data_IF_899207238767
#
_entry.id   IF_899207238767
#
_cell.length_a   1.000
_cell.length_b   1.000
_cell.length_c   1.000
_cell.angle_alpha   90.00
_cell.angle_beta   90.00
_cell.angle_gamma   90.00
#
_symmetry.space_group_name_H-M   'P 1'
#
loop_
_entity.id
_entity.type
_entity.pdbx_description
1 polymer ?
#
# COMPACT_ATOMS: atom_id res chain seq x y z
N UNK A 1 26.09 18.98 -11.06
CA UNK A 1 24.82 18.58 -10.89
C UNK A 1 23.77 19.21 -10.96
N UNK A 2 22.94 19.30 -12.12
CA UNK A 2 21.57 19.89 -12.19
C UNK A 2 20.65 19.75 -11.71
N UNK A 3 19.63 20.97 -11.18
CA UNK A 3 18.44 20.59 -10.57
C UNK A 3 17.44 19.40 -11.23
N UNK A 4 17.85 19.06 -12.42
CA UNK A 4 16.91 17.87 -13.29
C UNK A 4 17.73 16.52 -12.87
N UNK A 5 19.01 16.30 -11.85
CA UNK A 5 19.37 15.08 -12.44
C UNK A 5 19.19 15.10 -10.48
N UNK A 6 18.98 15.99 -9.79
CA UNK A 6 18.52 15.69 -8.39
C UNK A 6 16.92 15.60 -8.14
N UNK A 7 16.29 15.74 -9.34
CA UNK A 7 14.74 15.24 -9.41
C UNK A 7 14.70 13.91 -9.48
N UNK A 8 14.50 12.98 -8.02
CA UNK A 8 14.41 11.47 -8.01
C UNK A 8 13.30 11.18 -8.82
N UNK A 9 14.00 10.33 -9.87
CA UNK A 9 13.19 9.35 -10.68
C UNK A 9 13.29 8.18 -10.49
N UNK A 10 14.63 7.77 -9.61
CA UNK A 10 14.58 6.25 -9.33
C UNK A 10 13.63 5.86 -8.18
N UNK A 11 12.03 4.86 -7.97
CA UNK A 11 11.39 5.12 -7.21
C UNK A 11 9.83 4.86 -7.93
N UNK A 12 9.21 5.76 -8.19
CA UNK A 12 7.91 6.09 -8.10
C UNK A 12 7.15 5.45 -8.85
N UNK A 13 8.20 5.48 -10.66
CA UNK A 13 7.24 4.82 -11.93
C UNK A 13 6.85 2.90 -11.62
N UNK A 14 7.79 2.67 -10.85
CA UNK A 14 7.82 1.28 -11.45
C UNK A 14 7.37 0.55 -9.97
N UNK A 15 7.46 0.67 -8.71
CA UNK A 15 6.80 1.03 -7.56
C UNK A 15 4.81 1.29 -8.40
N UNK A 16 4.66 1.80 -8.55
CA UNK A 16 3.57 2.02 -9.49
C UNK A 16 3.50 0.82 -10.82
N UNK A 17 4.16 0.60 -11.60
CA UNK A 17 4.49 -1.07 -12.29
C UNK A 17 4.07 -1.92 -11.34
N UNK A 18 4.78 -1.92 -9.98
CA UNK A 18 4.67 -3.38 -9.36
C UNK A 18 3.11 -3.39 -8.10
N UNK A 19 2.61 -2.42 -8.18
CA UNK A 19 0.84 -2.69 -7.92
C UNK A 19 0.31 -2.55 -8.52
N UNK A 20 1.35 -2.92 -9.92
CA UNK A 20 0.23 -2.94 -11.02
C UNK A 20 -1.49 -2.52 -11.07
N UNK A 21 -1.42 -1.17 -11.82
CA UNK A 21 -2.79 -0.27 -11.91
C UNK A 21 -3.36 -1.83 -12.53
N UNK A 22 -4.78 -1.96 -11.62
CA UNK A 22 -5.23 -3.16 -11.95
C UNK A 22 -5.81 -3.52 -13.76
N UNK A 23 -5.14 -4.15 -14.06
CA UNK A 23 -5.47 -4.08 -15.69
C UNK A 23 -7.17 -4.00 -16.05
N UNK A 24 -8.30 -2.84 -15.81
CA UNK A 24 -9.14 -3.48 -16.05
C UNK A 24 -9.46 -2.92 -17.93
N UNK A 25 -10.13 -3.84 -18.65
CA UNK A 25 -10.71 -4.06 -19.87
C UNK A 25 -12.28 -3.56 -20.10
N UNK A 26 -12.71 -3.02 -19.42
CA UNK A 26 -14.26 -2.82 -19.21
C UNK A 26 -14.20 -1.07 -19.07
N UNK A 27 -14.75 -0.15 -20.05
CA UNK A 27 -14.71 1.10 -19.80
C UNK A 27 -15.64 2.10 -19.12
N UNK A 28 -16.29 1.11 -18.25
CA UNK A 28 -17.56 1.52 -17.30
C UNK A 28 -16.66 1.07 -15.94
N UNK A 29 -15.74 0.94 -16.01
CA UNK A 29 -14.91 0.88 -14.76
C UNK A 29 -13.85 1.52 -14.51
N UNK A 30 -13.65 1.95 -15.79
CA UNK A 30 -12.20 2.53 -15.93
C UNK A 30 -11.85 3.58 -14.60
N UNK A 31 -13.05 4.45 -14.88
CA UNK A 31 -13.11 5.55 -13.23
C UNK A 31 -12.66 4.77 -12.52
N UNK A 32 -13.45 4.14 -11.68
CA UNK A 32 -13.61 3.22 -10.27
C UNK A 32 -12.00 3.29 -9.75
N UNK A 33 -11.81 2.12 -10.85
CA UNK A 33 -9.41 1.53 -10.89
C UNK A 33 -8.67 2.85 -11.00
N UNK A 34 -9.02 4.04 -11.54
CA UNK A 34 -8.07 4.92 -11.52
C UNK A 34 -8.10 5.98 -10.11
N UNK A 35 -9.64 5.77 -9.78
CA UNK A 35 -9.97 6.65 -7.90
C UNK A 35 -9.09 5.63 -7.12
N UNK A 36 -9.50 4.48 -6.99
CA UNK A 36 -8.26 3.38 -6.11
C UNK A 36 -6.77 3.73 -6.92
N UNK A 37 -6.71 3.46 -7.86
CA UNK A 37 -5.14 3.45 -8.28
C UNK A 37 -4.55 4.93 -7.51
N UNK A 38 -4.89 6.34 -7.85
CA UNK A 38 -4.73 7.65 -7.00
C UNK A 38 -4.68 7.42 -5.60
N UNK A 39 -5.89 6.50 -4.87
CA UNK A 39 -6.02 6.68 -3.37
C UNK A 39 -5.02 5.76 -2.65
N UNK A 40 -5.07 4.33 -3.91
CA UNK A 40 -4.05 3.82 -3.57
C UNK A 40 -2.61 4.15 -3.31
N UNK A 41 -2.16 4.37 -4.44
CA UNK A 41 -0.41 5.59 -4.49
C UNK A 41 -0.64 6.44 -3.65
N UNK A 42 -1.37 6.72 -2.58
CA UNK A 42 -0.91 7.76 -1.69
C UNK A 42 -0.44 7.17 -0.39
N UNK A 43 -1.45 6.08 -0.14
CA UNK A 43 -1.17 5.20 0.85
C UNK A 43 0.19 4.62 1.04
N UNK A 44 0.07 4.08 -0.55
CA UNK A 44 1.52 3.36 -0.81
C UNK A 44 2.44 4.55 -0.76
N UNK A 45 2.47 5.78 -1.00
CA UNK A 45 3.85 6.92 -1.14
C UNK A 45 4.14 6.98 0.57
N UNK A 46 3.35 6.36 1.14
CA UNK A 46 3.88 6.72 2.72
C UNK A 46 4.52 5.65 2.83
N UNK A 47 4.23 4.26 2.37
CA UNK A 47 5.23 3.30 2.56
C UNK A 47 6.98 3.29 2.23
N UNK A 48 6.80 3.60 1.15
CA UNK A 48 7.66 3.78 0.71
C UNK A 48 8.24 5.53 1.00
N UNK A 49 8.26 6.01 1.88
CA UNK A 49 8.99 7.11 2.53
C UNK A 49 10.34 6.64 3.07
N UNK A 50 10.20 5.65 3.75
CA UNK A 50 10.87 4.82 4.37
C UNK A 50 12.39 4.59 3.11
N UNK A 51 11.89 3.74 2.09
CA UNK A 51 12.56 3.56 1.03
C UNK A 51 13.15 4.77 0.42
N UNK A 52 12.78 5.69 0.21
CA UNK A 52 12.97 6.86 -0.55
C UNK A 52 13.66 8.12 0.80
N UNK A 53 13.94 7.73 1.90
CA UNK A 53 14.35 8.93 2.71
C UNK A 53 15.16 7.86 3.35
N UNK A 54 14.96 7.02 4.31
CA UNK A 54 16.00 6.82 5.15
C UNK A 54 16.65 5.65 4.67
N UNK A 55 16.52 4.92 3.80
CA UNK A 55 17.84 4.35 2.81
C UNK A 55 19.03 5.39 1.89
N UNK A 56 18.81 6.20 1.31
CA UNK A 56 19.56 7.21 1.09
C UNK A 56 20.03 7.95 2.12
N UNK A 57 19.38 7.87 3.22
CA UNK A 57 20.21 9.05 4.19
C UNK A 57 21.13 7.96 4.73
N UNK A 58 20.39 6.87 5.25
CA UNK A 58 21.75 5.68 5.43
C UNK A 58 23.11 5.92 4.89
N UNK A 59 22.75 5.54 3.56
CA UNK A 59 24.19 6.10 2.33
C UNK A 59 25.16 6.83 2.77
N UNK A 60 23.86 7.73 2.52
CA UNK A 60 25.07 9.56 2.92
C UNK A 60 25.90 9.79 4.17
N UNK A 61 25.09 8.98 5.29
CA UNK A 61 25.83 9.02 6.64
C UNK A 61 26.75 7.95 6.38
N UNK A 62 26.65 6.98 5.79
CA UNK A 62 27.88 6.14 5.79
C UNK A 62 29.08 6.57 5.00
N UNK A 63 28.49 7.02 3.84
CA UNK A 63 29.73 7.42 2.56
C UNK A 63 30.38 9.38 3.41
N UNK A 64 29.65 9.49 4.07
CA UNK A 64 30.44 10.94 4.73
C UNK A 64 31.32 10.45 5.91
N UNK A 65 30.39 9.50 6.79
CA UNK A 65 31.68 8.75 7.76
C UNK A 65 32.79 8.12 7.43
N UNK A 66 32.58 7.53 6.35
CA UNK A 66 33.91 6.83 5.62
C UNK A 66 34.66 7.96 5.08
N UNK A 67 34.58 8.88 4.17
CA UNK A 67 35.29 10.14 4.03
C UNK A 67 36.02 10.63 4.92
N UNK A 68 35.31 11.02 5.99
CA UNK A 68 35.49 11.92 7.09
C UNK A 68 36.80 10.73 7.58
N UNK A 69 36.55 9.44 7.94
CA UNK A 69 37.93 8.86 8.51
C UNK A 69 39.04 8.69 7.75
N UNK A 70 38.60 8.75 6.10
CA UNK A 70 40.17 9.18 5.15
C UNK A 70 40.73 9.94 4.93
N UNK A 71 40.12 11.12 5.39
CA UNK A 71 40.37 12.68 5.44
C UNK A 71 41.45 13.09 6.90
N UNK A 72 40.77 12.26 7.88
CA UNK A 72 41.52 12.42 9.10
C UNK A 72 43.13 11.65 9.02
N UNK A 73 42.89 10.44 8.52
CA UNK A 73 44.17 8.97 8.27
C UNK A 73 45.43 10.00 7.59
N UNK A 74 45.14 10.59 6.39
CA UNK A 74 45.15 11.39 5.31
C UNK A 74 46.33 13.07 6.19
N UNK A 75 45.91 13.24 7.28
CA UNK A 75 46.71 14.08 8.22
C UNK A 75 46.47 15.36 7.13
N UNK A 76 46.70 15.45 5.94
CA UNK A 76 46.63 16.62 5.20
C UNK A 76 45.61 17.49 5.93
N UNK A 77 46.39 18.99 6.04
CA UNK A 77 45.14 20.69 6.23
C UNK A 77 44.84 21.07 5.34
N UNK A 78 43.40 19.94 5.09
CA UNK A 78 42.39 20.40 3.83
C UNK A 78 41.38 21.89 4.45
N UNK A 79 41.62 22.81 3.33
CA UNK A 79 40.91 23.77 3.27
C UNK A 79 39.11 23.34 3.74
N UNK A 80 38.00 24.15 3.81
CA UNK A 80 36.68 23.76 4.46
C UNK A 80 36.30 23.68 3.45
N UNK A 81 36.15 24.05 2.04
CA UNK A 81 36.13 24.10 0.73
C UNK A 81 36.16 22.58 -0.37
N UNK A 82 37.56 22.54 0.37
CA UNK A 82 38.24 20.89 0.14
C UNK A 82 37.59 19.52 0.66
N UNK A 83 37.10 19.72 1.88
CA UNK A 83 36.71 18.95 2.31
C UNK A 83 35.35 18.84 2.26
N UNK A 84 34.56 19.63 1.48
CA UNK A 84 33.19 19.80 1.60
C UNK A 84 33.36 19.38 0.23
N UNK A 85 33.67 19.05 -1.02
CA UNK A 85 34.10 18.63 -2.33
C UNK A 85 34.07 17.65 -1.94
N UNK A 86 35.30 17.17 -1.18
CA UNK A 86 34.99 15.56 -1.15
C UNK A 86 34.35 14.80 -0.77
N UNK A 87 33.09 15.47 0.52
CA UNK A 87 32.14 14.76 0.92
C UNK A 87 31.33 14.51 0.08
N UNK A 88 30.90 15.66 -1.02
CA UNK A 88 30.27 15.90 -2.05
C UNK A 88 30.20 14.86 -3.11
N UNK A 89 31.73 14.89 -3.09
CA UNK A 89 31.78 13.53 -4.32
C UNK A 89 31.71 12.30 -3.78
N UNK A 90 32.24 11.78 -2.67
CA UNK A 90 31.63 10.79 -1.85
C UNK A 90 30.46 10.08 -1.78
N UNK A 91 29.70 11.49 -1.26
CA UNK A 91 27.82 11.37 -0.86
C UNK A 91 28.12 10.60 -2.74
N UNK A 92 27.66 11.69 -3.66
CA UNK A 92 27.24 11.27 -5.36
C UNK A 92 27.90 10.01 -5.46
N UNK A 93 28.58 9.46 -5.98
CA UNK A 93 29.25 8.33 -5.89
C UNK A 93 28.33 7.40 -5.09
N UNK A 94 28.12 7.36 -3.66
CA UNK A 94 27.43 5.78 -3.02
C UNK A 94 26.04 6.15 -3.56
N UNK A 95 25.57 7.20 -3.75
CA UNK A 95 24.04 7.31 -4.17
C UNK A 95 24.10 6.61 -5.87
N UNK A 96 24.88 7.62 -6.15
CA UNK A 96 24.97 7.03 -8.01
C UNK A 96 25.43 5.27 -8.23
N UNK A 97 25.85 4.99 -7.51
CA UNK A 97 26.40 3.45 -7.13
C UNK A 97 24.64 2.25 -6.65
N UNK A 98 24.34 3.29 -5.63
CA UNK A 98 22.57 2.82 -5.53
C UNK A 98 21.44 2.86 -6.32
N UNK A 99 21.53 3.60 -6.78
CA UNK A 99 20.41 4.00 -7.63
C UNK A 99 21.04 3.13 -9.25
N UNK A 100 22.56 2.76 -9.62
CA UNK A 100 22.55 1.99 -10.54
C UNK A 100 22.51 0.49 -10.15
N UNK A 101 22.70 -0.04 -8.87
CA UNK A 101 22.22 -1.34 -8.60
C UNK A 101 20.50 -1.21 -8.31
N UNK A 102 20.19 -0.38 -7.92
CA UNK A 102 18.15 -0.48 -8.05
C UNK A 102 18.30 -0.47 -9.99
N UNK A 103 18.49 0.20 -10.80
CA UNK A 103 17.99 0.27 -12.34
C UNK A 103 18.33 -0.70 -12.84
N UNK A 104 19.67 -1.64 -12.23
CA UNK A 104 20.09 -2.91 -13.21
C UNK A 104 19.61 -4.17 -12.69
N UNK A 105 19.02 -4.15 -11.62
CA UNK A 105 18.40 -5.29 -10.86
C UNK A 105 17.05 -5.49 -11.06
N UNK A 106 16.31 -4.15 -11.69
CA UNK A 106 15.24 -3.64 -11.77
C UNK A 106 14.82 -3.86 -13.66
N UNK A 107 16.15 -3.97 -13.96
CA UNK A 107 15.48 -4.14 -15.71
C UNK A 107 14.52 -3.31 -16.63
N UNK A 108 14.46 -3.77 -17.62
CA UNK A 108 12.83 -3.34 -18.59
C UNK A 108 11.42 -3.21 -17.96
N UNK A 109 11.33 -4.69 -17.07
CA UNK A 109 10.27 -5.14 -16.03
C UNK A 109 10.85 -5.69 -14.89
N UNK A 110 10.49 -4.38 -13.68
CA UNK A 110 10.93 -4.88 -12.55
C UNK A 110 10.53 -6.10 -12.00
N UNK A 111 11.44 -7.03 -10.78
CA UNK A 111 11.27 -8.13 -10.22
C UNK A 111 10.60 -7.39 -9.17
N UNK A 112 9.24 -8.19 -9.13
CA UNK A 112 8.49 -8.12 -7.49
C UNK A 112 8.94 -8.39 -6.40
N UNK A 113 10.01 -9.44 -6.92
CA UNK A 113 10.70 -9.77 -5.63
C UNK A 113 11.54 -8.68 -4.76
N UNK A 114 12.49 -7.57 -5.92
CA UNK A 114 13.53 -7.37 -5.25
C UNK A 114 12.39 -5.88 -4.80
N UNK A 115 11.59 -5.60 -5.42
CA UNK A 115 10.61 -4.16 -4.47
C UNK A 115 10.44 -4.79 -3.49
N UNK A 116 9.49 -5.79 -3.32
CA UNK A 116 9.18 -6.25 -1.64
C UNK A 116 10.16 -6.43 -0.85
N UNK A 117 11.42 -6.36 -1.06
CA UNK A 117 12.71 -6.62 -0.18
C UNK A 117 13.08 -5.23 0.01
N UNK A 118 13.22 -4.33 -0.80
CA UNK A 118 13.48 -3.02 -0.84
C UNK A 118 12.27 -2.36 0.20
N UNK A 119 11.33 -2.40 0.33
CA UNK A 119 10.09 -2.37 1.26
C UNK A 119 10.66 -2.85 2.72
N UNK A 120 10.35 -3.90 2.76
CA UNK A 120 11.08 -4.57 3.94
C UNK A 120 12.78 -4.32 4.47
N UNK A 121 13.27 -4.18 3.70
CA UNK A 121 14.63 -3.66 4.54
C UNK A 121 14.09 -1.96 4.61
N UNK A 122 13.40 -1.46 4.33
CA UNK A 122 13.19 0.53 5.00
C UNK A 122 11.75 -0.15 6.16
N UNK A 123 11.41 -0.93 6.40
CA UNK A 123 10.74 -1.18 7.48
C UNK A 123 11.30 -1.28 8.67
N UNK A 124 12.47 -2.66 8.32
CA UNK A 124 13.36 -3.00 9.38
C UNK A 124 14.37 -1.78 9.63
N UNK A 125 14.74 -0.74 8.94
CA UNK A 125 14.98 0.23 8.85
C UNK A 125 14.90 0.91 9.85
N UNK A 126 13.08 1.21 9.92
CA UNK A 126 12.43 1.88 10.75
C UNK A 126 12.30 1.72 12.06
N UNK A 127 12.14 0.04 12.12
CA UNK A 127 12.07 -0.71 13.42
C UNK A 127 13.66 -0.75 14.58
N UNK A 128 14.17 -0.58 13.65
CA UNK A 128 15.89 -0.61 14.31
C UNK A 128 16.62 0.83 14.96
N UNK A 129 15.43 2.12 13.74
CA UNK A 129 16.04 3.22 14.51
C UNK A 129 15.22 3.22 15.49
N UNK A 130 13.70 3.04 16.10
CA UNK A 130 12.70 2.89 17.24
C UNK A 130 13.20 2.18 18.30
N UNK A 131 14.20 1.24 17.92
CA UNK A 131 15.04 0.61 18.79
C UNK A 131 16.28 1.06 19.67
N UNK A 132 16.67 1.74 18.66
CA UNK A 132 17.92 2.71 19.29
C UNK A 132 17.35 4.23 19.74
N UNK A 133 16.53 4.16 19.13
CA UNK A 133 16.07 5.61 19.69
C UNK A 133 14.92 5.82 19.98
N UNK A 134 14.28 5.20 21.25
CA UNK A 134 13.00 5.04 21.44
C UNK A 134 11.49 6.13 21.35
N UNK A 135 12.52 7.25 21.28
CA UNK A 135 11.74 8.66 20.94
C UNK A 135 10.77 8.81 19.60
N UNK A 136 11.45 7.76 18.90
CA UNK A 136 10.60 7.64 17.49
C UNK A 136 9.83 7.07 17.19
N UNK A 137 9.36 5.66 17.88
CA UNK A 137 8.72 4.85 18.12
C UNK A 137 7.42 5.48 17.62
N UNK A 138 6.29 6.43 18.95
CA UNK A 138 5.64 7.34 18.67
C UNK A 138 5.27 7.37 16.94
N UNK A 139 6.18 8.16 16.52
CA UNK A 139 6.50 8.48 15.05
C UNK A 139 5.84 7.44 13.79
N UNK A 140 7.09 6.84 14.21
CA UNK A 140 7.28 5.29 13.04
C UNK A 140 5.54 4.77 13.39
N UNK A 141 5.39 4.25 14.45
CA UNK A 141 3.86 3.77 15.23
C UNK A 141 2.45 4.44 14.13
N UNK A 142 2.89 5.84 14.11
CA UNK A 142 1.92 6.79 13.70
C UNK A 142 1.58 6.52 12.16
N UNK A 143 3.05 6.88 11.42
CA UNK A 143 3.30 6.19 9.84
C UNK A 143 2.93 4.84 10.09
N UNK A 144 3.17 3.65 10.62
CA UNK A 144 2.20 2.22 10.25
C UNK A 144 0.48 2.57 10.40
N UNK A 145 0.44 3.69 11.29
CA UNK A 145 -1.19 3.21 11.50
C UNK A 145 -1.95 3.69 10.58
N UNK A 146 -1.23 5.04 9.91
CA UNK A 146 -1.46 5.90 8.62
C UNK A 146 -1.73 5.12 7.19
N UNK A 147 -0.49 4.30 7.21
CA UNK A 147 -0.31 3.21 6.01
C UNK A 147 -1.73 2.60 5.73
N UNK A 148 -1.99 1.43 6.95
CA UNK A 148 -2.68 1.14 7.25
C UNK A 148 -4.55 1.71 6.96
N UNK A 149 -4.66 2.90 7.65
CA UNK A 149 -6.09 3.50 7.43
C UNK A 149 -5.96 4.16 5.97
N UNK A 150 -5.38 4.69 5.45
CA UNK A 150 -4.85 5.03 3.78
C UNK A 150 -5.07 3.69 2.84
N UNK A 151 -4.70 2.25 3.13
CA UNK A 151 -5.00 1.25 2.18
C UNK A 151 -6.50 0.97 2.58
N UNK A 152 -7.21 0.93 3.77
CA UNK A 152 -8.12 0.97 4.16
C UNK A 152 -9.36 1.94 3.64
N UNK A 153 -9.01 2.92 3.48
CA UNK A 153 -9.78 4.03 2.43
C UNK A 153 -10.26 3.79 0.81
N UNK A 154 -8.45 3.42 0.44
CA UNK A 154 -8.31 3.12 -1.08
C UNK A 154 -9.77 1.68 -1.03
N UNK A 155 -9.80 0.39 -0.52
CA UNK A 155 -10.33 -0.66 -0.19
C UNK A 155 -11.79 0.07 -0.65
N UNK A 156 -12.56 0.98 0.54
CA UNK A 156 -13.82 1.31 0.54
C UNK A 156 -14.02 2.34 -0.37
N UNK A 157 -13.23 2.80 -1.08
CA UNK A 157 -13.52 4.00 -2.35
C UNK A 157 -13.87 2.91 -3.65
N UNK A 158 -12.87 1.72 -3.45
CA UNK A 158 -12.78 0.54 -4.79
C UNK A 158 -14.06 0.15 -4.75
N UNK A 159 -14.71 -0.50 -3.35
CA UNK A 159 -15.84 -0.99 -3.84
C UNK A 159 -16.95 -0.12 -3.68
N UNK A 160 -16.98 0.83 -3.53
CA UNK A 160 -18.55 2.05 -3.41
C UNK A 160 -18.30 2.30 -4.81
N UNK A 161 -17.36 2.47 -5.76
CA UNK A 161 -17.09 2.84 -7.22
C UNK A 161 -17.55 1.75 -8.23
N UNK A 162 -17.00 1.03 -7.45
CA UNK A 162 -17.03 -0.50 -8.74
C UNK A 162 -18.50 -0.96 -8.59
N UNK A 163 -19.16 -0.86 -7.31
CA UNK A 163 -20.78 -1.51 -7.26
C UNK A 163 -21.66 -0.08 -8.21
N UNK A 164 -21.11 0.97 -8.02
CA UNK A 164 -22.21 2.05 -8.34
C UNK A 164 -22.15 1.90 -10.02
N UNK A 165 -20.82 1.48 -10.66
CA UNK A 165 -20.16 1.35 -11.99
C UNK A 165 -21.00 0.31 -12.58
N UNK A 166 -21.17 -0.70 -11.66
CA UNK A 166 -22.17 -1.55 -12.04
C UNK A 166 -23.68 -1.43 -12.52
N UNK A 167 -24.38 -0.84 -10.94
CA UNK A 167 -25.78 -0.28 -10.70
C UNK A 167 -25.78 0.76 -12.08
N UNK A 168 -25.03 1.42 -12.44
CA UNK A 168 -25.33 2.28 -13.42
C UNK A 168 -25.37 1.81 -14.93
N UNK A 169 -24.80 0.55 -14.91
CA UNK A 169 -24.54 0.00 -16.53
C UNK A 169 -25.77 -0.52 -16.53
N UNK A 170 -26.13 -1.22 -15.55
CA UNK A 170 -27.43 -2.30 -15.56
C UNK A 170 -28.35 -2.09 -14.30
N UNK A 171 -29.53 -0.80 -14.81
CA UNK A 171 -30.18 0.06 -13.87
C UNK A 171 -31.18 -1.22 -13.10
N UNK A 172 -31.68 -2.36 -14.15
CA UNK A 172 -32.51 -3.39 -13.80
C UNK A 172 -31.91 -4.78 -12.86
N UNK A 173 -30.77 -4.69 -12.64
CA UNK A 173 -30.01 -5.85 -11.76
C UNK A 173 -30.85 -5.61 -10.39
N UNK A 174 -31.01 -5.07 -9.47
CA UNK A 174 -31.67 -4.85 -8.69
C UNK A 174 -32.76 -3.68 -8.13
N UNK A 175 -33.90 -3.72 -7.77
CA UNK A 175 -34.92 -2.79 -7.77
C UNK A 175 -34.14 -1.91 -6.78
N UNK A 176 -35.55 -0.63 -7.37
CA UNK A 176 -35.10 0.23 -6.92
C UNK A 176 -35.07 0.55 -5.15
N UNK A 177 -36.13 -0.53 -4.59
CA UNK A 177 -36.54 -0.48 -3.07
C UNK A 177 -35.19 -0.90 -2.21
N UNK A 178 -34.09 -1.89 -3.16
CA UNK A 178 -32.91 -2.83 -2.87
C UNK A 178 -31.99 -1.60 -2.74
N UNK A 179 -31.84 -1.07 -3.77
CA UNK A 179 -30.44 0.43 -3.97
C UNK A 179 -31.37 1.40 -2.67
N UNK A 180 -32.04 1.77 -2.16
CA UNK A 180 -32.34 2.41 -1.51
C UNK A 180 -32.08 1.67 0.04
N UNK A 181 -32.26 0.46 -0.03
CA UNK A 181 -31.47 0.11 1.13
C UNK A 181 -30.32 -0.31 1.21
N UNK A 182 -29.37 -0.16 0.34
CA UNK A 182 -27.90 -0.71 -0.08
C UNK A 182 -27.28 1.08 0.37
N UNK A 183 -27.78 2.30 -0.30
CA UNK A 183 -27.25 3.44 -0.50
C UNK A 183 -27.03 3.97 0.80
N UNK A 184 -27.92 3.81 1.58
CA UNK A 184 -28.31 4.89 2.75
C UNK A 184 -27.28 4.14 3.71
N UNK A 185 -26.65 2.61 4.15
CA UNK A 185 -25.37 1.91 4.58
C UNK A 185 -23.96 2.48 3.92
N UNK A 186 -23.95 2.47 2.52
CA UNK A 186 -22.97 2.79 2.10
C UNK A 186 -22.43 4.40 1.99
N UNK A 187 -22.87 5.26 2.48
CA UNK A 187 -22.55 6.52 2.38
C UNK A 187 -22.10 6.69 4.16
N UNK A 188 -22.01 6.32 5.05
CA UNK A 188 -21.50 6.37 6.39
C UNK A 188 -20.42 5.36 6.53
N UNK A 189 -19.19 6.08 6.55
CA UNK A 189 -17.99 5.43 6.94
C UNK A 189 -18.53 3.89 7.12
N UNK A 190 -18.15 3.02 6.87
CA UNK A 190 -19.00 1.59 6.66
C UNK A 190 -17.82 0.94 7.07
N UNK A 191 -18.46 -0.43 7.69
CA UNK A 191 -17.80 -1.23 8.03
C UNK A 191 -17.82 -2.29 7.13
N UNK A 192 -17.15 -3.40 7.07
CA UNK A 192 -17.21 -4.70 5.99
C UNK A 192 -18.53 -5.12 5.39
N UNK A 193 -19.23 -5.04 6.70
CA UNK A 193 -20.72 -5.63 6.30
C UNK A 193 -21.66 -5.22 5.24
N UNK A 194 -22.30 -3.67 5.86
CA UNK A 194 -22.25 -3.17 4.28
C UNK A 194 -21.76 -3.38 3.05
N UNK A 195 -20.42 -3.81 3.20
CA UNK A 195 -19.92 -4.00 1.65
C UNK A 195 -20.65 -4.89 1.64
N UNK A 196 -19.86 -6.32 2.14
CA UNK A 196 -20.92 -7.87 1.74
C UNK A 196 -21.92 -7.74 1.01
N UNK A 197 -23.22 -7.22 2.17
CA UNK A 197 -24.04 -7.05 2.04
C UNK A 197 -24.89 -6.87 0.48
N UNK A 198 -24.43 -5.27 -0.18
CA UNK A 198 -24.37 -5.06 -1.02
C UNK A 198 -24.08 -5.88 -2.58
N UNK A 199 -23.07 -6.20 -2.24
CA UNK A 199 -22.15 -7.08 -3.57
C UNK A 199 -23.18 -8.38 -3.33
N UNK A 200 -22.94 -9.09 -1.95
CA UNK A 200 -24.03 -10.30 -2.43
C UNK A 200 -25.17 -10.04 -2.77
N UNK A 201 -26.13 -8.87 -2.99
CA UNK A 201 -27.60 -9.07 -3.20
C UNK A 201 -27.00 -8.32 -4.87
N UNK A 202 -26.13 -7.34 -5.18
CA UNK A 202 -25.74 -7.51 -6.65
C UNK A 202 -25.07 -8.74 -7.49
N UNK A 203 -24.31 -9.19 -6.89
CA UNK A 203 -23.68 -10.15 -8.00
C UNK A 203 -24.34 -11.31 -7.43
N UNK A 204 -25.17 -11.59 -7.45
CA UNK A 204 -25.68 -13.30 -7.26
C UNK A 204 -26.53 -13.49 -8.72
N UNK A 205 -26.22 -14.66 -9.26
CA UNK A 205 -25.97 -15.84 -8.47
C UNK A 205 -24.61 -16.46 -8.78
N UNK A 206 -23.89 -15.34 -9.75
CA UNK A 206 -22.77 -15.71 -9.87
C UNK A 206 -21.31 -15.20 -9.40
N UNK A 207 -21.71 -14.32 -8.42
CA UNK A 207 -20.57 -13.21 -7.48
C UNK A 207 -19.76 -14.53 -6.52
N UNK A 208 -19.49 -15.74 -6.65
CA UNK A 208 -18.88 -16.84 -5.59
C UNK A 208 -17.07 -16.03 -5.79
N UNK A 209 -16.72 -15.89 -7.03
CA UNK A 209 -14.95 -15.56 -6.77
C UNK A 209 -15.13 -13.66 -6.08
N UNK A 210 -15.89 -13.12 -6.23
CA UNK A 210 -16.18 -11.65 -5.57
C UNK A 210 -16.08 -11.72 -4.05
N UNK A 211 -17.24 -12.64 -3.72
CA UNK A 211 -17.52 -12.69 -2.19
C UNK A 211 -16.54 -13.05 -1.75
N UNK A 212 -16.05 -14.78 -2.70
CA UNK A 212 -14.72 -15.54 -1.64
C UNK A 212 -13.38 -13.80 -1.22
N UNK A 213 -13.19 -13.21 -2.38
CA UNK A 213 -12.60 -11.82 -2.29
C UNK A 213 -12.85 -10.83 -0.70
N UNK A 214 -14.08 -10.42 -1.05
CA UNK A 214 -14.47 -9.64 0.53
C UNK A 214 -14.23 -10.43 1.51
N UNK A 215 -14.36 -11.65 1.35
CA UNK A 215 -14.58 -12.77 2.44
C UNK A 215 -13.51 -12.97 3.36
N UNK A 216 -12.33 -12.66 2.81
CA UNK A 216 -10.62 -12.81 3.43
C UNK A 216 -10.19 -12.26 4.13
N UNK A 217 -9.87 -12.88 5.23
CA UNK A 217 -9.98 -12.63 6.91
C UNK A 217 -8.77 -11.15 7.28
N UNK A 218 -8.10 -10.95 6.24
CA UNK A 218 -7.64 -9.85 5.98
C UNK A 218 -8.08 -8.08 6.19
N UNK A 219 -9.36 -8.32 5.20
CA UNK A 219 -10.00 -7.42 5.16
C UNK A 219 -10.64 -7.30 6.83
N UNK A 220 -11.04 -8.22 7.51
CA UNK A 220 -11.86 -8.08 8.64
C UNK A 220 -10.61 -7.50 9.80
N UNK A 221 -9.46 -7.81 9.39
CA UNK A 221 -8.42 -7.00 10.53
C UNK A 221 -7.80 -5.79 10.34
N UNK A 222 -8.28 -5.59 8.98
CA UNK A 222 -7.87 -4.38 8.46
C UNK A 222 -8.90 -3.18 8.75
N UNK A 223 -10.31 -3.56 8.36
CA UNK A 223 -11.58 -3.16 9.28
C UNK A 223 -11.59 -2.74 10.55
N UNK A 224 -11.36 -3.75 11.58
CA UNK A 224 -10.98 -3.95 12.96
C UNK A 224 -9.91 -2.46 13.39
N UNK A 225 -8.52 -3.12 12.59
CA UNK A 225 -7.72 -2.06 12.92
C UNK A 225 -7.80 -0.04 13.01
N UNK A 226 -8.60 -0.48 11.75
CA UNK A 226 -9.19 0.84 11.11
C UNK A 226 -9.64 1.47 12.02
N UNK A 227 -11.02 0.95 12.56
CA UNK A 227 -11.69 1.33 13.93
C UNK A 227 -10.83 1.76 15.09
N UNK A 228 -10.32 1.23 15.43
CA UNK A 228 -9.59 1.48 16.90
C UNK A 228 -7.88 2.64 16.64
N UNK A 229 -7.87 2.74 15.36
CA UNK A 229 -6.56 3.80 15.31
C UNK A 229 -7.72 4.82 15.16
N UNK A 230 -9.08 5.34 14.12
CA UNK A 230 -9.46 6.33 14.10
C UNK A 230 -10.42 7.02 15.55
N UNK A 231 -11.07 5.89 15.98
CA UNK A 231 -12.06 5.96 16.92
C UNK A 231 -11.53 5.65 18.35
N UNK A 232 -10.67 4.97 18.27
CA UNK A 232 -9.55 4.36 19.82
C UNK A 232 -8.80 5.18 20.32
N UNK A 233 -8.16 6.18 19.48
CA UNK A 233 -6.87 6.57 19.46
C UNK A 233 -5.47 5.76 19.38
N UNK A 234 -5.69 4.93 18.98
CA UNK A 234 -4.79 3.60 18.56
C UNK A 234 -4.52 2.81 19.61
N UNK A 235 -6.00 2.31 20.57
CA UNK A 235 -5.66 1.77 22.33
C UNK A 235 -6.58 0.73 21.61
N UNK A 236 -6.23 -0.59 22.32
CA UNK A 236 -6.86 -1.91 22.26
C UNK A 236 -8.11 -1.87 23.26
N UNK A 237 -9.54 -2.10 22.19
CA UNK A 237 -10.88 -2.15 23.44
C UNK A 237 -11.15 -3.76 22.83
N UNK A 238 -12.17 -3.68 23.90
CA UNK A 238 -12.49 -5.38 24.34
C UNK A 238 -13.33 -5.86 22.95
N UNK A 239 -14.31 -4.85 21.92
CA UNK A 239 -14.68 -4.78 21.01
C UNK A 239 -13.90 -5.22 20.14
N UNK A 240 -12.47 -4.89 19.54
CA UNK A 240 -12.02 -5.30 18.76
C UNK A 240 -10.99 -6.61 19.34
N UNK A 241 -10.62 -6.61 20.48
CA UNK A 241 -9.93 -8.07 20.79
C UNK A 241 -10.86 -9.20 20.68
N UNK A 242 -12.67 -9.03 20.93
CA UNK A 242 -13.38 -10.11 20.82
C UNK A 242 -13.17 -10.34 18.91
N UNK A 243 -13.63 -9.23 18.28
CA UNK A 243 -13.25 -9.05 16.96
C UNK A 243 -12.43 -10.11 16.07
N UNK A 244 -11.28 -9.56 16.69
CA UNK A 244 -9.95 -10.35 16.04
C UNK A 244 -9.60 -11.46 16.71
N UNK A 245 -10.11 -12.12 17.74
CA UNK A 245 -10.10 -13.23 18.57
C UNK A 245 -9.72 -14.51 17.84
N UNK A 246 -10.11 -14.97 16.63
CA UNK A 246 -10.34 -15.71 15.49
C UNK A 246 -9.23 -16.16 14.76
N UNK A 247 -8.67 -14.27 14.49
CA UNK A 247 -7.67 -14.47 13.80
C UNK A 247 -6.12 -14.96 13.94
N UNK A 248 -5.94 -15.25 15.21
CA UNK A 248 -4.61 -15.80 16.16
C UNK A 248 -3.64 -14.67 15.83
N UNK A 249 -2.73 -14.98 15.68
CA UNK A 249 -0.92 -14.61 15.60
C UNK A 249 -0.90 -13.54 14.16
N UNK A 250 -2.57 -13.12 13.45
CA UNK A 250 -2.31 -12.78 12.36
C UNK A 250 -2.74 -10.92 12.61
N UNK A 251 -3.37 -11.23 14.36
CA UNK A 251 -3.89 -9.94 14.24
C UNK A 251 -3.23 -9.43 15.54
N UNK A 252 -3.07 -8.06 15.62
CA UNK A 252 -2.19 -7.49 16.61
C UNK A 252 -3.05 -7.83 18.05
N UNK A 253 -2.74 -8.26 18.77
CA UNK A 253 -3.26 -8.25 20.57
C UNK A 253 -2.39 -7.27 21.54
N UNK A 254 -3.13 -7.55 22.86
CA UNK A 254 -2.54 -6.36 23.50
C UNK A 254 -3.75 -5.97 24.59
N UNK A 255 -3.12 -5.57 26.16
CA UNK A 255 -4.11 -5.32 27.09
C UNK A 255 -5.33 -4.48 26.77
N UNK A 256 -6.30 -4.18 27.26
CA UNK A 256 -7.47 -3.72 26.78
C UNK A 256 -6.63 -1.71 27.60
N UNK A 257 -6.70 -1.25 26.73
CA UNK A 257 -6.60 0.97 26.96
C UNK A 257 -5.09 0.60 26.71
N UNK A 258 -4.02 -0.67 26.14
CA UNK A 258 -2.83 -0.60 25.96
C UNK A 258 -2.75 0.42 24.34
N UNK A 259 -1.03 0.62 24.37
CA UNK A 259 -1.12 1.52 22.91
C UNK A 259 -1.05 0.32 21.82
N UNK A 260 -1.62 0.60 20.52
CA UNK A 260 -1.71 -0.84 19.60
C UNK A 260 0.20 0.03 19.26
N UNK A 261 1.08 -1.12 18.72
CA UNK A 261 2.23 -0.87 18.66
C UNK A 261 2.00 -1.70 17.29
N UNK A 262 2.18 -1.16 16.14
CA UNK A 262 2.22 -2.23 14.83
C UNK A 262 3.99 -2.50 14.67
N UNK A 263 4.29 -3.43 14.28
CA UNK A 263 5.45 -3.91 13.66
C UNK A 263 5.56 -3.98 12.21
N UNK A 264 7.03 -4.15 11.34
CA UNK A 264 6.71 -4.14 10.62
C UNK A 264 6.30 -5.86 9.33
N UNK A 265 6.41 -6.39 9.93
CA UNK A 265 5.68 -7.85 9.86
C UNK A 265 4.22 -7.76 9.87
N UNK A 266 3.54 -6.66 10.76
CA UNK A 266 2.23 -6.88 10.97
C UNK A 266 1.71 -5.70 9.48
N UNK A 267 2.51 -4.97 9.34
CA UNK A 267 2.43 -3.51 8.51
C UNK A 267 2.44 -4.70 7.14
N UNK A 268 3.53 -4.74 6.49
CA UNK A 268 3.34 -5.68 4.93
C UNK A 268 2.23 -7.05 4.82
N UNK A 269 2.15 -7.55 6.37
CA UNK A 269 1.26 -8.59 6.14
C UNK A 269 -0.13 -8.20 5.69
N UNK A 270 -0.82 -7.14 6.31
CA UNK A 270 -1.99 -6.57 5.94
C UNK A 270 -2.29 -5.88 4.82
N UNK A 271 -1.35 -4.78 4.25
CA UNK A 271 -1.03 -4.23 2.94
C UNK A 271 -1.02 -4.98 1.55
N UNK A 272 0.01 -5.79 1.62
CA UNK A 272 0.23 -7.06 0.54
C UNK A 272 -1.21 -7.52 0.45
N UNK A 273 -1.31 -8.47 1.33
CA UNK A 273 -2.99 -9.71 0.93
C UNK A 273 -3.95 -8.35 0.17
N UNK A 274 -3.90 -7.23 1.10
CA UNK A 274 -5.39 -6.33 0.39
C UNK A 274 -5.11 -5.28 -0.77
N UNK A 275 -3.68 -5.45 -0.97
CA UNK A 275 -3.82 -4.92 -2.52
C UNK A 275 -4.01 -5.56 -3.39
N UNK A 276 -4.11 -7.05 -3.38
CA UNK A 276 -3.99 -8.09 -3.93
C UNK A 276 -5.72 -8.78 -4.20
N UNK A 277 -6.33 -8.54 -3.13
CA UNK A 277 -7.40 -8.88 -3.09
C UNK A 277 -8.51 -7.43 -3.77
N UNK A 278 -8.08 -5.97 -3.92
CA UNK A 278 -8.26 -5.31 -4.27
C UNK A 278 -8.31 -5.47 -6.11
N UNK A 279 -7.18 -6.43 -6.23
CA UNK A 279 -7.25 -6.93 -7.84
C UNK A 279 -8.30 -7.81 -8.35
N UNK A 280 -8.38 -8.64 -7.35
CA UNK A 280 -9.08 -10.13 -7.67
C UNK A 280 -10.68 -9.28 -7.42
N UNK A 281 -11.16 -8.18 -6.60
CA UNK A 281 -12.45 -7.87 -6.70
C UNK A 281 -12.72 -7.17 -8.37
N UNK A 282 -11.51 -6.28 -8.50
CA UNK A 282 -12.20 -5.28 -10.15
C UNK A 282 -11.47 -6.79 -10.84
N UNK A 283 -10.88 -8.04 -11.20
CA UNK A 283 -10.94 -8.81 -12.62
C UNK A 283 -12.93 -9.90 -11.79
N UNK A 284 -12.75 -10.00 -10.75
CA UNK A 284 -13.84 -10.53 -10.41
C UNK A 284 -15.20 -9.56 -10.78
N UNK A 285 -15.10 -8.73 -10.53
CA UNK A 285 -16.58 -7.36 -11.08
C UNK A 285 -16.52 -7.48 -12.25
N UNK A 286 -15.46 -7.53 -13.14
CA UNK A 286 -15.20 -7.56 -14.74
C UNK A 286 -15.14 -8.86 -15.36
N UNK A 287 -15.30 -10.35 -14.90
CA UNK A 287 -15.45 -11.13 -15.46
C UNK A 287 -17.18 -11.84 -14.97
N UNK A 288 -17.78 -11.02 -14.48
CA UNK A 288 -18.97 -11.37 -13.78
C UNK A 288 -20.12 -10.56 -14.87
N UNK A 289 -19.66 -9.16 -15.77
CA UNK A 289 -20.32 -8.53 -16.42
C UNK A 289 -19.96 -8.76 -17.44
N UNK A 290 -19.25 -9.79 -17.69
CA UNK A 290 -18.54 -10.60 -19.33
C UNK A 290 -20.14 -11.56 -19.26
N UNK A 291 -20.18 -12.82 -18.05
CA UNK A 291 -20.72 -13.65 -18.23
C UNK A 291 -22.16 -13.24 -17.91
N UNK A 292 -22.75 -12.04 -17.75
CA UNK A 292 -23.94 -11.56 -18.22
C UNK A 292 -24.34 -11.20 -19.38
N UNK A 293 -23.13 -11.01 -20.52
CA UNK A 293 -23.75 -11.17 -21.99
C UNK A 293 -23.58 -9.42 -22.48
N UNK A 294 -23.38 -8.66 -21.40
CA UNK A 294 -23.64 -7.09 -21.84
C UNK A 294 -22.27 -6.27 -22.51
N UNK A 295 -20.98 -7.33 -22.32
CA UNK A 295 -19.83 -6.97 -22.74
C UNK A 295 -19.52 -8.25 -23.77
N UNK A 296 -18.68 -7.98 -24.76
CA UNK A 296 -17.98 -9.23 -25.80
C UNK A 296 -16.79 -9.17 -25.22
N UNK A 297 -16.46 -10.49 -25.12
CA UNK A 297 -15.12 -11.37 -24.15
C UNK A 297 -13.94 -10.49 -25.47
N UNK A 298 -13.34 -9.70 -24.27
CA UNK A 298 -12.41 -9.48 -25.11
C UNK A 298 -11.27 -10.40 -26.01
N UNK A 299 -11.67 -10.89 -26.82
CA UNK A 299 -10.79 -11.29 -27.89
C UNK A 299 -9.17 -11.45 -27.49
N UNK A 300 -8.70 -12.80 -26.55
CA UNK A 300 -7.82 -13.03 -25.99
C UNK A 300 -6.89 -13.13 -26.83
N UNK A 301 -6.06 -11.95 -26.91
CA UNK A 301 -4.90 -12.06 -27.72
C UNK A 301 -4.15 -12.66 -26.75
N UNK A 302 -3.70 -13.56 -27.17
CA UNK A 302 -2.94 -15.01 -26.57
C UNK A 302 -2.06 -14.84 -25.80
N UNK A 303 -2.14 -14.89 -24.19
CA UNK A 303 -1.72 -14.67 -23.01
C UNK A 303 -0.36 -14.49 -23.53
N UNK A 304 0.17 -13.52 -23.15
CA UNK A 304 1.76 -13.69 -22.95
C UNK A 304 2.42 -14.43 -22.13
N UNK A 305 3.24 -14.90 -22.96
CA UNK A 305 3.93 -16.65 -22.79
C UNK A 305 4.83 -15.68 -21.84
#
# INVERSE_FOLDING_TARGET
MTQDELLLKPGAGWAEQLFLAPKCNLDILLEAVSVFHSNFMRAHSSATFGSNIIIPTIIIERAEAEELGAIEKEGAALTDDERAKRLDTAIGKALSEYYSYLANNTGSKPDPHLYSEHIRRAYFYMEFIAKIRPQTRAAINDNFCSQLTGVWTAFEVLCDDLWKSVLDSLPNIISEREKRSILHPFGKVGGLKPIRKAYETTFTPLGEPIMTTLNDPSLDILASLRHIIVHNSAKFDQQYLDSVKQFGARAPTGAVGAPLLLDSKTVDGLLRPVGNLCKRLIWGVEEWLYVQGHFPFPRRGRAPR
#
